data_IF_691830627659
#
_entry.id   IF_691830627659
#
_cell.length_a   1.000
_cell.length_b   1.000
_cell.length_c   1.000
_cell.angle_alpha   90.00
_cell.angle_beta   90.00
_cell.angle_gamma   90.00
#
_symmetry.space_group_name_H-M   'P 1'
#
loop_
_entity.id
_entity.type
_entity.pdbx_description
1 polymer ?
#
# COMPACT_ATOMS: atom_id res chain seq x y z
N UNK A 1 -0.91 -20.72 -21.55
CA UNK A 1 -0.20 -19.13 -22.46
C UNK A 1 0.59 -19.09 -22.15
N UNK A 2 1.60 -18.70 -22.41
CA UNK A 2 3.58 -19.11 -22.43
C UNK A 2 4.06 -18.10 -21.61
N UNK A 3 5.20 -17.88 -20.91
CA UNK A 3 6.25 -17.28 -20.42
C UNK A 3 6.23 -16.33 -20.98
N UNK A 4 6.66 -16.27 -22.78
CA UNK A 4 6.88 -15.00 -23.01
C UNK A 4 5.99 -14.00 -23.46
N UNK A 5 4.56 -14.45 -23.53
CA UNK A 5 3.61 -13.71 -23.76
C UNK A 5 3.13 -12.52 -22.70
N UNK A 6 4.19 -12.83 -21.53
CA UNK A 6 4.48 -12.15 -20.69
C UNK A 6 5.46 -11.42 -20.20
N UNK A 7 6.54 -11.76 -20.44
CA UNK A 7 8.05 -11.02 -20.57
C UNK A 7 7.65 -10.09 -21.73
N UNK A 8 7.58 -10.28 -22.97
CA UNK A 8 7.60 -9.14 -23.82
C UNK A 8 6.99 -8.30 -23.64
N UNK A 9 5.50 -7.54 -23.05
CA UNK A 9 4.87 -7.02 -22.60
C UNK A 9 5.31 -6.07 -21.12
N UNK A 10 6.13 -7.32 -20.57
CA UNK A 10 6.64 -6.75 -19.08
C UNK A 10 7.60 -5.55 -19.45
N UNK A 11 9.14 -6.21 -20.32
CA UNK A 11 10.00 -5.59 -20.29
C UNK A 11 9.60 -4.66 -21.55
N UNK A 12 8.42 -4.52 -22.30
CA UNK A 12 8.60 -3.41 -23.03
C UNK A 12 7.82 -2.05 -22.66
N UNK A 13 7.28 -2.30 -21.14
CA UNK A 13 6.37 -1.68 -20.41
C UNK A 13 7.97 -1.15 -19.23
N UNK A 14 8.88 -1.60 -18.79
CA UNK A 14 9.85 -1.44 -18.19
C UNK A 14 10.85 -0.29 -18.64
N UNK A 15 11.27 -0.39 -20.38
CA UNK A 15 11.61 0.22 -21.22
C UNK A 15 10.85 1.47 -21.45
N UNK A 16 9.84 1.11 -21.68
CA UNK A 16 8.75 2.50 -21.89
C UNK A 16 9.06 3.77 -20.47
N UNK A 17 8.94 2.69 -18.88
CA UNK A 17 9.01 3.67 -18.29
C UNK A 17 10.25 4.67 -17.85
N UNK A 18 11.42 3.74 -18.15
CA UNK A 18 12.90 4.10 -18.22
C UNK A 18 12.96 4.79 -19.30
N UNK A 19 12.52 4.97 -20.99
CA UNK A 19 12.59 6.04 -21.63
C UNK A 19 12.17 7.27 -20.93
N UNK A 20 10.38 7.32 -20.36
CA UNK A 20 9.74 8.12 -20.06
C UNK A 20 10.33 9.15 -19.32
N UNK A 21 11.14 8.15 -18.37
CA UNK A 21 11.73 8.57 -16.68
C UNK A 21 13.32 9.16 -17.36
N UNK A 22 14.22 8.98 -18.65
CA UNK A 22 15.15 9.31 -18.57
C UNK A 22 14.86 10.73 -19.26
N UNK A 23 13.43 10.93 -19.89
CA UNK A 23 13.40 11.88 -21.15
C UNK A 23 12.93 13.23 -20.40
N UNK A 24 12.32 12.66 -19.39
CA UNK A 24 11.30 13.19 -18.08
C UNK A 24 12.62 14.14 -17.53
N UNK A 25 13.91 13.45 -17.41
CA UNK A 25 14.40 14.09 -16.56
C UNK A 25 15.83 14.66 -17.11
N UNK A 26 15.56 14.73 -18.66
CA UNK A 26 16.38 15.06 -19.78
C UNK A 26 15.48 16.80 -19.84
N UNK A 27 13.72 17.14 -19.93
CA UNK A 27 13.07 18.06 -19.71
C UNK A 27 12.94 18.61 -18.61
N UNK A 28 13.15 18.18 -17.64
CA UNK A 28 13.20 18.82 -16.40
C UNK A 28 14.73 19.58 -15.89
N UNK A 29 15.46 18.69 -16.86
CA UNK A 29 17.25 19.63 -15.96
C UNK A 29 17.12 20.36 -17.77
N UNK A 30 16.45 20.61 -18.04
CA UNK A 30 17.13 21.96 -19.24
C UNK A 30 17.88 23.15 -18.24
N UNK A 31 18.88 22.97 -18.64
CA UNK A 31 19.80 24.71 -18.06
C UNK A 31 19.30 25.81 -18.49
N UNK A 32 18.47 26.24 -17.72
CA UNK A 32 17.92 27.57 -18.11
C UNK A 32 19.16 28.25 -17.19
N UNK A 33 20.55 29.09 -18.46
CA UNK A 33 21.22 29.97 -18.16
C UNK A 33 22.08 29.75 -17.53
N UNK A 34 23.64 30.59 -18.03
CA UNK A 34 25.01 30.28 -17.62
C UNK A 34 25.48 30.65 -16.09
N UNK A 35 25.66 29.90 -15.81
CA UNK A 35 26.88 29.06 -14.72
C UNK A 35 28.50 29.87 -15.01
N UNK A 36 28.51 31.43 -14.39
CA UNK A 36 30.48 31.92 -14.86
C UNK A 36 31.65 30.94 -13.94
N UNK A 37 32.76 31.11 -15.04
CA UNK A 37 33.25 29.85 -14.86
C UNK A 37 33.86 29.63 -13.46
N UNK A 38 33.87 28.61 -12.83
CA UNK A 38 34.50 28.01 -11.53
C UNK A 38 33.73 26.93 -10.66
N UNK A 39 34.70 25.58 -11.49
CA UNK A 39 35.36 24.39 -10.46
C UNK A 39 34.08 23.55 -10.40
N UNK A 40 34.80 22.28 -10.98
CA UNK A 40 33.95 21.39 -10.87
C UNK A 40 34.38 20.29 -9.68
N UNK A 41 33.29 19.11 -9.73
CA UNK A 41 33.44 18.41 -8.34
C UNK A 41 34.49 17.64 -7.96
N UNK A 42 34.35 18.35 -6.03
CA UNK A 42 35.72 18.17 -5.37
C UNK A 42 35.57 16.49 -4.66
N UNK A 43 35.81 15.12 -4.73
CA UNK A 43 35.43 14.27 -4.02
C UNK A 43 36.39 14.30 -2.54
N UNK A 44 35.31 14.66 -1.30
CA UNK A 44 35.76 14.59 0.23
C UNK A 44 35.65 13.45 0.30
N UNK A 45 36.65 12.72 0.59
CA UNK A 45 37.35 11.22 0.97
C UNK A 45 37.82 11.97 2.33
N UNK A 46 37.39 11.14 3.64
CA UNK A 46 37.93 11.23 4.82
C UNK A 46 37.84 11.72 5.67
N UNK A 47 37.88 10.87 7.26
CA UNK A 47 37.11 12.23 8.26
C UNK A 47 38.71 12.73 8.95
N UNK A 48 39.29 13.82 8.83
CA UNK A 48 39.71 14.70 9.56
C UNK A 48 39.20 15.09 11.34
N UNK A 49 39.63 14.48 12.16
CA UNK A 49 39.52 15.00 13.34
C UNK A 49 40.31 16.23 13.67
N UNK A 50 39.43 17.11 14.52
CA UNK A 50 40.14 18.09 15.05
C UNK A 50 39.06 18.71 16.11
N UNK A 51 40.06 18.41 17.63
CA UNK A 51 39.17 19.01 18.98
C UNK A 51 39.76 20.51 19.11
N UNK A 52 38.08 20.96 19.31
CA UNK A 52 38.68 21.89 20.48
C UNK A 52 37.58 23.36 20.47
N UNK A 53 37.14 23.74 21.80
CA UNK A 53 36.59 24.74 22.37
C UNK A 53 36.36 26.47 21.59
N UNK A 54 35.07 26.96 21.88
CA UNK A 54 34.42 27.79 21.66
C UNK A 54 33.12 28.64 22.06
N UNK A 55 32.99 28.69 23.14
CA UNK A 55 31.01 28.76 23.88
C UNK A 55 30.66 30.10 23.02
N UNK A 56 29.49 30.42 22.67
CA UNK A 56 29.22 31.78 22.78
C UNK A 56 27.51 31.76 22.28
N UNK A 57 26.84 32.31 23.35
CA UNK A 57 25.35 32.18 23.57
C UNK A 57 24.88 33.44 22.11
N UNK A 58 24.10 33.11 21.65
CA UNK A 58 23.16 34.22 20.24
C UNK A 58 21.96 33.62 20.10
N UNK A 59 19.97 34.28 20.11
CA UNK A 59 19.22 33.27 19.98
C UNK A 59 18.97 33.76 18.71
N UNK A 60 17.71 32.49 18.33
CA UNK A 60 16.70 32.35 17.04
C UNK A 60 17.47 32.63 16.05
N UNK A 61 17.33 31.70 15.08
CA UNK A 61 17.64 31.80 13.78
C UNK A 61 16.53 30.85 13.32
N UNK A 62 15.09 31.57 13.02
CA UNK A 62 14.49 30.80 12.26
C UNK A 62 14.93 30.55 10.64
N UNK A 63 14.69 29.11 11.15
CA UNK A 63 15.31 28.31 9.70
C UNK A 63 14.56 28.62 8.77
N UNK A 64 15.20 29.37 7.66
CA UNK A 64 14.14 29.35 6.93
C UNK A 64 14.42 28.16 5.50
N UNK A 65 13.08 27.41 5.59
CA UNK A 65 12.87 25.96 4.62
C UNK A 65 13.94 26.18 3.33
N UNK A 66 15.40 25.76 3.34
CA UNK A 66 15.94 25.45 2.05
C UNK A 66 14.66 25.28 0.77
N UNK A 67 15.57 25.08 -0.70
CA UNK A 67 14.45 24.98 -1.66
C UNK A 67 14.47 23.90 -1.67
N UNK A 68 13.14 23.35 -2.08
CA UNK A 68 12.68 21.89 -1.94
C UNK A 68 13.81 20.87 -2.97
N UNK A 69 14.43 20.10 -2.68
CA UNK A 69 15.12 19.27 -3.32
C UNK A 69 14.34 18.15 -3.32
N UNK A 70 14.28 17.73 -4.83
CA UNK A 70 13.55 16.49 -5.36
C UNK A 70 14.59 15.97 -5.91
N UNK A 71 14.58 14.34 -5.61
CA UNK A 71 15.65 13.78 -6.16
C UNK A 71 14.33 12.37 -6.78
N UNK A 72 14.79 12.15 -8.33
CA UNK A 72 14.73 10.74 -9.02
C UNK A 72 15.49 9.95 -9.25
N UNK A 73 16.36 8.80 -8.53
CA UNK A 73 16.60 7.66 -8.86
C UNK A 73 16.33 6.91 -9.40
N UNK A 74 17.06 6.22 -10.62
CA UNK A 74 16.55 5.36 -11.80
C UNK A 74 17.45 4.33 -11.53
N UNK A 75 17.04 3.38 -11.46
CA UNK A 75 18.03 1.27 -11.73
C UNK A 75 17.22 0.55 -12.80
N UNK A 76 17.71 -0.13 -12.94
CA UNK A 76 17.12 -1.41 -13.22
C UNK A 76 16.00 -2.09 -12.48
N UNK A 77 14.41 -2.03 -13.29
CA UNK A 77 13.80 -2.49 -12.01
C UNK A 77 13.78 -1.90 -10.93
N UNK A 78 14.19 -0.53 -10.63
CA UNK A 78 13.76 0.27 -9.29
C UNK A 78 13.73 1.32 -10.03
N UNK A 79 12.40 2.23 -9.67
CA UNK A 79 12.59 3.51 -9.75
C UNK A 79 12.33 4.38 -8.48
N UNK A 80 12.78 5.47 -7.87
CA UNK A 80 12.66 5.97 -6.76
C UNK A 80 12.62 7.74 -7.35
N UNK A 81 10.67 8.49 -6.57
CA UNK A 81 10.97 9.53 -6.44
C UNK A 81 10.86 10.13 -4.70
N UNK A 82 11.97 10.69 -4.57
CA UNK A 82 11.73 11.53 -3.64
C UNK A 82 11.67 13.45 -3.68
N UNK A 83 10.90 13.95 -2.61
CA UNK A 83 10.57 15.35 -2.36
C UNK A 83 10.55 16.04 -1.11
N UNK A 84 10.97 16.66 -0.97
CA UNK A 84 11.39 17.52 0.36
C UNK A 84 9.91 18.03 0.37
N UNK A 85 9.42 18.89 -0.87
CA UNK A 85 8.40 19.99 -0.60
C UNK A 85 7.10 19.38 -0.17
N UNK A 86 6.44 18.24 0.62
CA UNK A 86 5.60 17.90 0.76
C UNK A 86 5.66 17.77 2.54
N UNK A 87 7.16 17.78 3.03
CA UNK A 87 7.29 17.92 4.40
C UNK A 87 6.77 18.88 5.07
N UNK A 88 6.97 20.61 4.04
CA UNK A 88 6.40 21.14 4.99
C UNK A 88 4.73 21.05 5.18
N UNK A 89 3.95 20.60 4.59
CA UNK A 89 3.02 20.30 4.49
C UNK A 89 2.35 19.49 5.28
N UNK A 90 3.16 18.37 5.66
CA UNK A 90 2.74 17.42 7.36
C UNK A 90 3.35 18.08 7.90
N UNK A 91 4.28 18.70 7.82
CA UNK A 91 4.43 19.31 9.57
C UNK A 91 3.73 20.50 9.76
N UNK A 92 3.32 21.38 8.78
CA UNK A 92 2.00 22.46 8.98
C UNK A 92 0.40 21.51 9.46
N UNK A 93 0.54 20.29 9.00
CA UNK A 93 -0.82 19.89 9.44
C UNK A 93 -0.51 18.79 10.75
N UNK A 94 0.24 18.27 11.13
CA UNK A 94 0.44 18.10 12.11
C UNK A 94 0.74 18.83 13.19
N UNK A 95 1.24 19.54 13.04
CA UNK A 95 1.91 21.01 13.99
C UNK A 95 0.81 21.96 13.97
N UNK A 96 -0.49 21.65 13.85
CA UNK A 96 -1.52 22.71 13.50
C UNK A 96 -1.99 22.67 15.24
N UNK A 97 -1.52 24.67 15.76
CA UNK A 97 -2.65 24.18 17.35
C UNK A 97 -4.11 24.05 17.29
N UNK A 98 -4.73 24.41 16.54
CA UNK A 98 -5.90 23.76 15.99
C UNK A 98 -6.34 22.14 16.06
N UNK A 99 -5.50 21.83 15.46
CA UNK A 99 -5.42 20.48 14.90
C UNK A 99 -4.58 19.72 16.54
N UNK A 100 -4.08 20.14 17.16
CA UNK A 100 -2.91 19.43 18.00
C UNK A 100 -3.82 18.44 19.07
N UNK A 101 -5.21 19.19 19.04
CA UNK A 101 -6.03 17.81 20.41
C UNK A 101 -6.59 17.05 19.17
N UNK A 102 -7.24 17.28 18.40
CA UNK A 102 -7.94 15.94 17.45
C UNK A 102 -6.43 15.04 17.39
N UNK A 103 -5.45 15.63 16.83
CA UNK A 103 -4.25 14.35 16.36
C UNK A 103 -4.08 13.66 17.57
N UNK A 104 -4.23 14.30 18.58
CA UNK A 104 -3.43 13.65 20.14
C UNK A 104 -4.65 12.25 20.32
N UNK A 105 -5.93 12.73 19.84
CA UNK A 105 -6.79 11.62 20.41
C UNK A 105 -6.76 10.55 19.17
N UNK A 106 -6.77 11.13 17.92
CA UNK A 106 -6.98 10.33 16.56
C UNK A 106 -5.59 9.06 17.02
N UNK A 107 -4.18 9.72 16.80
CA UNK A 107 -3.33 8.99 16.89
C UNK A 107 -3.79 7.68 18.71
N UNK A 108 -3.93 8.72 19.70
CA UNK A 108 -4.36 8.28 20.80
C UNK A 108 -5.13 6.09 20.28
N UNK A 109 -6.16 7.03 19.71
CA UNK A 109 -7.39 5.96 18.76
C UNK A 109 -6.46 4.67 18.15
N UNK A 110 -5.52 5.07 17.55
CA UNK A 110 -4.81 4.55 16.49
C UNK A 110 -4.07 3.62 17.22
N UNK A 111 -3.52 3.91 18.23
CA UNK A 111 -2.33 3.04 19.23
C UNK A 111 -3.06 1.95 19.89
N UNK A 112 -4.71 1.99 20.55
CA UNK A 112 -5.44 1.33 21.13
C UNK A 112 -6.18 0.24 19.75
N UNK A 113 -6.11 0.64 18.97
CA UNK A 113 -6.44 -0.38 17.50
C UNK A 113 -4.94 -1.34 17.24
N UNK A 114 -4.20 -0.85 17.39
CA UNK A 114 -2.84 -1.15 16.86
C UNK A 114 -2.74 -2.25 18.05
N UNK A 115 -2.43 -2.27 19.46
CA UNK A 115 -2.68 -3.20 20.31
C UNK A 115 -3.35 -4.23 20.04
N UNK A 116 -4.89 -4.02 20.37
CA UNK A 116 -5.78 -5.45 19.79
C UNK A 116 -5.41 -5.73 18.68
N UNK A 117 -4.81 -5.68 17.61
CA UNK A 117 -5.00 -5.58 16.43
C UNK A 117 -3.52 -6.90 16.28
N UNK A 118 -2.36 -6.45 17.20
CA UNK A 118 -1.15 -7.04 17.64
C UNK A 118 -1.63 -8.65 17.84
N UNK A 119 -2.68 -8.52 19.20
CA UNK A 119 -2.79 -9.55 20.29
C UNK A 119 -4.09 -10.46 18.94
N UNK A 120 -4.99 -10.06 18.32
CA UNK A 120 -5.32 -10.32 17.35
C UNK A 120 -4.89 -11.15 15.93
N UNK A 121 -3.58 -10.57 15.57
CA UNK A 121 -3.05 -11.19 14.80
C UNK A 121 -1.97 -12.35 15.18
N UNK A 122 -1.65 -12.41 16.54
CA UNK A 122 -0.70 -13.63 17.08
C UNK A 122 -1.94 -14.74 17.36
N UNK A 123 -3.07 -13.99 17.42
CA UNK A 123 -3.73 -15.41 18.00
C UNK A 123 -4.27 -16.23 16.44
N UNK A 124 -4.25 -15.02 15.34
CA UNK A 124 -4.50 -15.70 14.38
C UNK A 124 -3.37 -16.77 13.24
N UNK A 125 -1.93 -15.75 13.68
CA UNK A 125 -0.91 -16.48 13.46
C UNK A 125 -0.75 -17.79 14.00
N UNK A 126 -1.29 -17.96 14.93
CA UNK A 126 -0.99 -19.78 16.05
C UNK A 126 -1.83 -20.58 15.47
N UNK A 127 -3.13 -20.02 15.40
CA UNK A 127 -4.29 -20.70 14.41
C UNK A 127 -3.49 -21.21 13.82
N UNK A 128 -2.97 -20.33 12.57
CA UNK A 128 -3.00 -21.14 10.89
C UNK A 128 -1.61 -21.78 11.39
N UNK A 129 -0.76 -21.60 12.33
CA UNK A 129 0.54 -22.46 12.48
C UNK A 129 0.19 -24.06 12.93
N UNK A 130 -1.10 -23.78 13.53
CA UNK A 130 -1.70 -25.04 14.05
C UNK A 130 -2.44 -25.54 13.02
N UNK A 131 -3.14 -24.84 11.96
CA UNK A 131 -4.01 -25.43 10.71
C UNK A 131 -2.57 -26.05 10.14
N UNK A 132 -1.84 -25.10 9.94
CA UNK A 132 -0.85 -25.84 8.62
C UNK A 132 -0.15 -27.23 9.57
N UNK A 133 0.47 -27.76 10.61
CA UNK A 133 0.88 -28.56 11.26
C UNK A 133 -0.24 -29.82 11.36
N UNK A 134 -1.87 -29.40 11.79
CA UNK A 134 -2.65 -30.16 11.60
C UNK A 134 -2.56 -31.24 9.96
N UNK A 135 -2.57 -30.48 8.86
CA UNK A 135 -2.87 -31.06 7.77
C UNK A 135 -1.37 -31.31 7.09
N UNK A 136 -0.38 -30.53 7.83
CA UNK A 136 1.17 -31.85 7.29
C UNK A 136 0.94 -33.21 8.12
N UNK A 137 0.59 -33.18 9.34
CA UNK A 137 0.26 -34.52 10.63
C UNK A 137 -0.48 -35.44 9.55
N UNK A 138 -1.96 -34.84 9.16
CA UNK A 138 -2.24 -36.05 8.49
C UNK A 138 -1.87 -36.07 7.07
N UNK A 139 -1.17 -35.38 6.38
CA UNK A 139 -0.62 -36.24 5.02
C UNK A 139 0.83 -36.66 5.86
N UNK A 140 1.44 -36.55 6.73
CA UNK A 140 2.62 -37.79 6.71
C UNK A 140 1.76 -39.35 7.42
N UNK A 141 0.40 -39.24 8.22
CA UNK A 141 -0.29 -40.26 8.45
C UNK A 141 -0.52 -41.08 7.53
N UNK A 142 -0.80 -40.26 6.06
CA UNK A 142 -1.40 -40.95 4.93
C UNK A 142 -0.14 -41.36 4.12
N UNK A 143 0.70 -41.10 4.29
CA UNK A 143 2.39 -41.36 3.69
C UNK A 143 2.93 -42.45 4.45
N UNK A 144 2.27 -43.22 5.57
CA UNK A 144 3.27 -43.87 6.49
C UNK A 144 2.09 -45.21 6.05
N UNK A 145 1.97 -46.05 5.19
CA UNK A 145 1.36 -47.47 5.63
C UNK A 145 2.03 -48.24 6.36
N UNK A 146 1.66 -48.60 7.70
CA UNK A 146 1.79 -49.60 8.83
C UNK A 146 0.43 -49.78 9.16
N UNK A 147 -0.40 -50.82 8.29
CA UNK A 147 -1.82 -51.11 8.34
C UNK A 147 -1.46 -52.20 7.18
N UNK A 148 -2.39 -53.80 7.71
CA UNK A 148 -2.15 -54.71 6.84
C UNK A 148 -3.11 -53.81 5.85
N UNK A 149 -2.85 -54.44 4.34
CA UNK A 149 -3.79 -54.20 3.30
C UNK A 149 -5.43 -54.45 3.73
N UNK A 150 -6.26 -54.04 4.15
CA UNK A 150 -7.66 -54.08 4.01
C UNK A 150 -8.05 -53.24 2.86
N UNK A 151 -9.18 -54.24 1.65
CA UNK A 151 -9.16 -53.57 0.16
C UNK A 151 -10.89 -53.09 0.97
N UNK A 152 -10.75 -51.92 0.79
CA UNK A 152 -12.33 -51.08 0.91
C UNK A 152 -12.65 -50.58 -0.30
N UNK A 153 -14.02 -51.05 -0.81
CA UNK A 153 -14.58 -50.94 -1.80
C UNK A 153 -15.15 -49.44 -2.27
N UNK A 154 -15.24 -48.73 -3.56
CA UNK A 154 -15.80 -47.77 -3.95
C UNK A 154 -16.86 -46.59 -2.75
N UNK A 155 -15.81 -46.08 -2.07
CA UNK A 155 -16.30 -44.56 -1.62
C UNK A 155 -15.06 -43.43 -2.06
N UNK A 156 -16.01 -42.94 -2.78
CA UNK A 156 -15.14 -41.39 -3.18
C UNK A 156 -13.82 -40.45 -2.17
N UNK A 157 -12.88 -40.62 -2.84
CA UNK A 157 -11.89 -39.62 -1.47
C UNK A 157 -12.30 -38.34 -1.43
N UNK A 158 -12.22 -37.95 -0.07
CA UNK A 158 -12.25 -36.28 0.01
C UNK A 158 -11.39 -35.25 -0.59
N UNK A 159 -12.05 -34.81 -1.47
CA UNK A 159 -11.71 -33.53 -2.28
C UNK A 159 -10.89 -32.86 -1.73
N UNK A 160 -9.26 -32.95 -1.74
CA UNK A 160 -8.23 -32.09 -1.03
C UNK A 160 -8.67 -30.98 -1.73
N UNK A 161 -8.94 -29.73 -0.69
CA UNK A 161 -9.70 -28.12 -1.53
C UNK A 161 -8.35 -28.11 -2.90
N UNK A 162 -8.81 -28.35 -4.46
CA UNK A 162 -8.11 -27.93 -5.70
C UNK A 162 -8.44 -26.41 -4.92
N UNK A 163 -6.90 -25.70 -5.16
CA UNK A 163 -6.98 -24.43 -5.22
C UNK A 163 -8.22 -23.38 -6.01
N UNK A 164 -8.81 -23.07 -4.62
CA UNK A 164 -10.47 -22.67 -5.77
C UNK A 164 -10.08 -21.22 -5.86
N UNK A 165 -10.03 -20.74 -7.17
CA UNK A 165 -9.90 -19.69 -7.34
C UNK A 165 -10.83 -18.68 -6.97
N UNK A 166 -10.58 -17.16 -6.79
CA UNK A 166 -11.81 -16.18 -6.19
C UNK A 166 -12.34 -15.62 -8.11
N UNK A 167 -13.81 -16.40 -7.70
CA UNK A 167 -14.50 -16.24 -9.03
C UNK A 167 -15.05 -15.09 -7.87
N UNK A 168 -14.89 -13.44 -8.48
CA UNK A 168 -15.67 -12.53 -7.67
C UNK A 168 -16.90 -12.78 -8.71
N UNK A 169 -17.92 -13.64 -7.68
CA UNK A 169 -19.47 -13.48 -8.51
C UNK A 169 -19.61 -12.04 -8.11
N UNK A 170 -19.89 -11.19 -8.99
CA UNK A 170 -20.86 -9.88 -8.92
C UNK A 170 -22.09 -10.55 -9.40
N UNK A 171 -22.74 -10.98 -8.11
CA UNK A 171 -24.17 -11.34 -8.15
C UNK A 171 -24.46 -9.91 -7.09
N UNK A 172 -25.32 -8.91 -8.52
CA UNK A 172 -26.41 -8.50 -8.09
C UNK A 172 -27.40 -8.70 -6.98
N UNK A 173 -27.93 -8.67 -5.81
CA UNK A 173 -29.13 -8.38 -5.55
C UNK A 173 -28.66 -8.62 -3.80
N UNK A 174 -29.20 -7.55 -2.85
CA UNK A 174 -28.85 -7.88 -1.15
C UNK A 174 -30.64 -8.24 -1.52
N UNK A 175 -30.43 -9.73 -1.02
CA UNK A 175 -31.48 -10.29 0.03
C UNK A 175 -30.89 -10.95 1.01
N UNK A 176 -31.58 -10.28 2.06
CA UNK A 176 -31.28 -10.94 3.43
C UNK A 176 -31.91 -12.89 3.06
N UNK A 177 -31.18 -12.95 3.68
CA UNK A 177 -31.93 -14.23 4.08
C UNK A 177 -30.70 -14.87 5.25
N UNK A 178 -31.62 -14.17 6.64
CA UNK A 178 -30.76 -14.93 8.01
C UNK A 178 -31.09 -16.50 7.64
N UNK A 179 -30.41 -17.52 7.76
CA UNK A 179 -30.89 -18.99 8.09
C UNK A 179 -29.24 -19.39 8.53
N UNK A 180 -29.08 -19.26 9.95
CA UNK A 180 -28.20 -19.98 10.36
C UNK A 180 -27.69 -21.41 9.88
N UNK A 181 -26.57 -21.67 9.44
CA UNK A 181 -25.92 -22.49 9.95
C UNK A 181 -24.28 -22.25 9.89
N UNK A 182 -23.73 -22.88 11.17
CA UNK A 182 -22.47 -22.03 11.55
C UNK A 182 -21.76 -23.27 11.15
N UNK A 183 -21.30 -22.67 9.51
CA UNK A 183 -20.20 -23.48 8.53
C UNK A 183 -19.30 -22.75 9.00
N UNK A 184 -18.39 -22.94 9.66
CA UNK A 184 -16.87 -22.54 9.62
C UNK A 184 -16.01 -21.81 8.63
N UNK A 185 -16.13 -20.51 8.69
CA UNK A 185 -15.36 -19.83 8.03
C UNK A 185 -14.10 -20.11 8.13
N UNK A 186 -13.54 -21.03 7.65
CA UNK A 186 -12.15 -21.71 7.71
C UNK A 186 -11.69 -20.27 6.83
N UNK A 187 -11.09 -19.29 7.61
CA UNK A 187 -10.11 -18.14 7.58
C UNK A 187 -8.66 -18.39 7.32
N UNK A 188 -9.21 -19.07 5.76
CA UNK A 188 -7.45 -19.71 5.08
C UNK A 188 -7.31 -18.40 4.22
N UNK A 189 -6.29 -17.78 5.19
CA UNK A 189 -5.87 -16.62 4.28
C UNK A 189 -4.99 -16.74 2.89
N UNK A 190 -6.36 -16.56 1.85
CA UNK A 190 -5.62 -17.54 0.73
C UNK A 190 -4.75 -16.17 0.17
N UNK A 191 -3.18 -16.24 0.31
CA UNK A 191 -2.50 -15.49 -0.42
C UNK A 191 -2.79 -15.02 -2.23
N UNK A 192 -3.03 -13.45 -1.95
CA UNK A 192 -2.97 -12.86 -3.30
C UNK A 192 -2.03 -13.49 -4.10
N UNK A 193 -2.24 -14.34 -4.96
CA UNK A 193 -1.18 -14.69 -6.08
C UNK A 193 -1.40 -14.49 -7.19
N UNK A 194 -0.99 -12.97 -8.27
CA UNK A 194 -1.29 -12.35 -9.45
C UNK A 194 -1.08 -14.16 -10.46
N UNK A 195 -2.14 -14.55 -10.94
CA UNK A 195 -2.69 -16.05 -12.08
C UNK A 195 -2.37 -17.02 -11.55
N UNK A 196 -1.98 -16.86 -10.35
CA UNK A 196 -3.29 -18.24 -9.35
C UNK A 196 -4.52 -18.16 -9.13
N UNK A 197 -4.70 -16.85 -8.21
CA UNK A 197 -5.97 -16.93 -7.34
C UNK A 197 -6.63 -15.48 -7.77
N UNK A 198 -5.53 -15.24 -8.77
CA UNK A 198 -6.62 -13.55 -9.36
C UNK A 198 -6.63 -13.47 -10.45
N UNK A 199 -7.46 -13.14 -11.55
CA UNK A 199 -7.40 -12.60 -13.05
C UNK A 199 -5.92 -11.56 -13.77
N UNK A 200 -5.11 -11.76 -14.25
CA UNK A 200 -4.72 -11.14 -14.65
C UNK A 200 -5.60 -9.48 -15.01
N UNK A 201 -6.58 -9.61 -15.72
CA UNK A 201 -7.44 -8.29 -15.94
C UNK A 201 -7.31 -7.51 -14.62
N UNK A 202 -7.55 -7.73 -13.60
CA UNK A 202 -7.89 -7.00 -12.43
C UNK A 202 -6.57 -6.47 -11.86
N UNK A 203 -5.28 -6.97 -12.12
CA UNK A 203 -4.03 -6.53 -11.34
C UNK A 203 -3.70 -4.96 -11.57
N UNK A 204 -4.22 -4.33 -12.40
CA UNK A 204 -3.84 -2.49 -12.42
C UNK A 204 -4.74 -2.22 -11.00
N UNK A 205 -6.58 -2.37 -10.97
CA UNK A 205 -7.15 -2.12 -10.04
C UNK A 205 -6.45 -2.06 -8.74
N UNK A 206 -5.78 -3.61 -8.58
CA UNK A 206 -5.29 -3.55 -7.16
C UNK A 206 -3.66 -2.85 -6.87
N UNK A 207 -2.36 -2.58 -8.12
CA UNK A 207 -1.88 -1.89 -8.26
C UNK A 207 -2.23 -0.80 -7.80
N UNK A 208 -3.14 0.49 -8.70
CA UNK A 208 -3.56 1.64 -7.92
C UNK A 208 -4.22 1.63 -6.04
N UNK A 209 -5.01 0.31 -6.12
CA UNK A 209 -5.34 0.56 -5.05
C UNK A 209 -4.06 0.27 -3.44
N UNK A 210 -3.24 -0.42 -3.88
CA UNK A 210 -2.18 -0.90 -3.06
C UNK A 210 -1.52 0.74 -3.15
N UNK A 211 -1.13 1.58 -4.65
CA UNK A 211 -0.36 2.84 -3.96
C UNK A 211 -1.18 3.77 -3.51
N UNK A 212 -2.19 4.11 -3.26
CA UNK A 212 -3.54 5.16 -3.13
C UNK A 212 -3.07 4.63 -0.75
N UNK A 213 -3.49 2.89 -1.47
CA UNK A 213 -3.29 2.71 0.34
C UNK A 213 -1.78 2.77 0.96
N UNK A 214 -0.86 3.20 0.17
CA UNK A 214 0.42 3.14 0.61
C UNK A 214 0.68 4.19 1.14
N UNK A 215 0.05 5.55 -0.20
CA UNK A 215 0.13 6.65 0.00
C UNK A 215 -0.67 7.16 1.41
N UNK A 216 -1.31 6.50 1.98
CA UNK A 216 -2.09 7.01 2.98
C UNK A 216 -1.92 7.00 4.38
N UNK A 217 -0.95 5.38 4.37
CA UNK A 217 -0.44 4.71 5.04
C UNK A 217 0.86 5.94 5.60
N UNK A 218 2.02 6.09 4.70
CA UNK A 218 2.99 7.32 4.89
C UNK A 218 2.86 7.96 5.51
N UNK A 219 1.40 8.59 4.97
CA UNK A 219 0.85 10.22 5.65
C UNK A 219 0.46 10.04 6.64
N UNK A 220 0.23 9.06 7.06
CA UNK A 220 -0.77 8.70 7.97
C UNK A 220 1.47 8.83 9.28
N UNK A 221 2.26 8.49 9.17
CA UNK A 221 3.53 7.96 9.60
C UNK A 221 4.14 9.52 9.47
N UNK A 222 4.13 10.25 8.84
CA UNK A 222 4.45 11.85 8.46
C UNK A 222 4.00 13.17 9.39
N UNK A 223 2.69 12.62 9.21
CA UNK A 223 2.04 13.92 10.11
C UNK A 223 2.22 13.04 11.64
N UNK A 224 2.15 11.73 12.18
CA UNK A 224 2.28 11.49 13.40
C UNK A 224 3.73 11.84 13.70
N UNK A 225 4.71 11.99 13.18
CA UNK A 225 6.18 12.47 13.45
C UNK A 225 6.30 13.35 13.60
N UNK A 226 5.46 14.62 12.52
CA UNK A 226 5.17 16.52 13.07
C UNK A 226 4.89 16.60 14.53
N UNK A 227 3.48 15.86 14.49
CA UNK A 227 3.09 16.04 15.92
C UNK A 227 3.36 15.85 17.24
N UNK A 228 4.93 14.86 16.87
CA UNK A 228 5.86 14.60 17.97
C UNK A 228 6.71 15.47 17.64
N UNK A 229 7.36 16.80 16.88
CA UNK A 229 8.00 17.55 17.06
C UNK A 229 8.95 17.02 15.97
N UNK A 230 8.98 16.19 15.35
CA UNK A 230 9.75 15.32 14.83
C UNK A 230 9.71 15.30 13.39
N UNK A 231 11.22 15.90 12.65
CA UNK A 231 11.65 16.27 11.30
C UNK A 231 11.32 14.72 10.35
N UNK A 232 10.41 14.99 9.27
CA UNK A 232 10.21 14.51 8.09
C UNK A 232 11.69 14.80 7.26
N UNK A 233 12.40 13.70 7.01
CA UNK A 233 13.45 13.93 6.19
C UNK A 233 13.34 13.84 4.57
N UNK A 234 12.65 13.25 3.90
CA UNK A 234 12.14 13.27 2.83
C UNK A 234 10.39 12.15 2.51
N UNK A 235 9.50 12.48 1.51
CA UNK A 235 8.47 11.45 0.98
C UNK A 235 8.53 11.32 -0.06
N UNK A 236 8.09 10.07 -0.30
CA UNK A 236 8.36 9.90 -1.62
C UNK A 236 7.49 8.46 -2.29
N UNK A 237 7.03 8.43 -3.85
CA UNK A 237 6.85 7.55 -4.15
C UNK A 237 8.10 6.09 -4.89
N UNK A 238 7.96 4.95 -4.91
CA UNK A 238 8.46 3.81 -5.90
C UNK A 238 8.21 3.40 -6.36
N UNK A 239 8.27 2.06 -7.49
CA UNK A 239 8.46 1.42 -7.98
C UNK A 239 9.49 0.23 -8.33
N UNK A 240 9.05 -1.03 -7.54
CA UNK A 240 9.96 -1.67 -7.85
C UNK A 240 9.07 -3.03 -8.72
N UNK A 241 9.62 -3.36 -9.60
CA UNK A 241 9.31 -4.33 -10.75
C UNK A 241 7.93 -4.21 -11.20
N UNK A 242 7.02 -4.13 -10.59
CA UNK A 242 5.44 -4.09 -11.08
C UNK A 242 4.84 -3.57 -9.15
N UNK A 243 5.42 -3.58 -8.39
CA UNK A 243 4.93 -3.34 -7.05
C UNK A 243 5.07 -1.69 -6.53
N UNK A 244 4.20 -0.55 -6.76
CA UNK A 244 4.38 0.79 -6.73
C UNK A 244 3.66 0.46 -4.76
N UNK A 245 4.74 1.92 -4.79
CA UNK A 245 4.61 1.78 -3.03
C UNK A 245 5.06 3.39 -3.01
N UNK A 246 4.63 3.76 -1.48
CA UNK A 246 5.13 5.14 -1.33
C UNK A 246 5.85 4.90 -0.06
N UNK A 247 7.20 5.98 -0.01
CA UNK A 247 7.79 6.06 1.71
C UNK A 247 7.67 7.44 2.38
N UNK A 248 7.66 7.91 3.63
CA UNK A 248 8.12 8.46 4.31
C UNK A 248 9.41 8.19 4.74
N UNK A 249 10.45 8.93 4.67
CA UNK A 249 12.02 8.78 5.40
C UNK A 249 12.04 9.60 7.03
N UNK A 250 11.56 9.06 8.14
CA UNK A 250 12.05 9.29 9.34
C UNK A 250 13.23 8.95 10.26
N UNK A 251 13.56 9.94 10.68
CA UNK A 251 15.38 9.36 11.23
C UNK A 251 14.93 8.59 12.41
N UNK A 252 15.53 7.15 12.01
CA UNK A 252 15.70 6.44 13.20
C UNK A 252 16.09 6.68 14.63
N UNK A 253 17.41 7.66 14.45
CA UNK A 253 17.84 8.30 15.54
C UNK A 253 16.67 9.26 16.55
N UNK A 254 16.15 9.54 15.64
CA UNK A 254 14.72 10.54 16.30
C UNK A 254 13.17 9.95 16.76
N UNK A 255 13.78 8.66 16.40
CA UNK A 255 12.21 8.22 16.50
C UNK A 255 13.00 7.35 17.90
N UNK A 256 14.63 6.56 17.88
CA UNK A 256 14.81 5.96 19.35
C UNK A 256 14.76 6.87 20.75
N UNK A 257 15.19 8.17 20.34
CA UNK A 257 14.97 9.54 21.28
C UNK A 257 13.86 9.68 21.92
N UNK A 258 12.62 9.39 21.27
CA UNK A 258 11.14 9.73 21.94
C UNK A 258 10.90 9.01 23.17
N UNK A 259 10.00 9.21 23.62
CA UNK A 259 9.08 8.41 24.81
C UNK A 259 8.37 7.16 23.76
N UNK A 260 8.27 6.34 24.62
CA UNK A 260 8.22 4.89 23.77
C UNK A 260 6.44 4.73 23.26
N UNK A 261 5.47 5.76 24.41
CA UNK A 261 4.16 6.29 23.60
C UNK A 261 4.40 7.10 22.38
N UNK A 262 5.23 7.70 22.13
CA UNK A 262 5.17 8.97 20.99
C UNK A 262 6.01 7.65 19.56
N UNK A 263 6.25 6.91 20.38
CA UNK A 263 6.86 5.92 19.39
C UNK A 263 5.87 5.08 18.46
N UNK A 264 4.91 4.44 19.25
CA UNK A 264 3.90 3.96 19.26
C UNK A 264 2.93 4.71 18.64
N UNK A 265 3.08 5.94 19.10
CA UNK A 265 1.95 6.48 17.86
C UNK A 265 2.60 6.52 16.65
N UNK A 266 3.50 6.92 16.07
CA UNK A 266 4.08 6.80 15.26
C UNK A 266 3.96 5.77 14.19
N UNK A 267 4.38 4.43 14.79
CA UNK A 267 4.32 3.17 14.39
C UNK A 267 2.81 2.61 14.28
N UNK A 268 2.10 2.92 14.81
CA UNK A 268 0.64 2.69 14.53
C UNK A 268 -0.32 3.54 13.75
N UNK A 269 0.36 4.46 13.49
CA UNK A 269 -0.29 5.62 12.29
C UNK A 269 -0.51 5.17 11.21
N UNK A 270 0.63 4.42 10.08
CA UNK A 270 -0.05 3.68 9.17
C UNK A 270 -1.11 2.61 8.88
N UNK A 271 -0.83 1.77 10.09
CA UNK A 271 -1.95 0.74 9.94
C UNK A 271 -3.45 1.20 10.06
N UNK A 272 -3.66 2.50 11.17
CA UNK A 272 -4.63 3.12 11.62
C UNK A 272 -5.39 4.14 10.28
N UNK A 273 -4.55 4.60 10.02
CA UNK A 273 -4.96 5.40 8.59
C UNK A 273 -5.05 4.53 7.60
N UNK A 274 -4.67 3.10 7.04
CA UNK A 274 -5.67 2.44 6.16
C UNK A 274 -6.75 1.75 6.21
N UNK A 275 -6.94 1.49 8.55
CA UNK A 275 -8.03 0.84 8.37
C UNK A 275 -9.33 2.10 8.43
N UNK A 276 -9.09 3.70 8.73
CA UNK A 276 -9.69 4.33 8.26
C UNK A 276 -10.26 4.88 7.41
N UNK A 277 -9.22 4.46 6.13
CA UNK A 277 -9.62 4.72 4.65
C UNK A 277 -10.19 3.29 4.11
N UNK A 278 -9.97 2.13 4.63
CA UNK A 278 -10.99 1.04 4.23
C UNK A 278 -12.30 1.04 4.43
N UNK A 279 -12.44 1.94 6.25
CA UNK A 279 -13.91 2.19 6.56
C UNK A 279 -14.60 2.60 5.72
N UNK A 280 -14.06 4.04 4.97
CA UNK A 280 -14.73 5.34 4.68
C UNK A 280 -14.77 4.94 3.80
N UNK A 281 -14.12 4.01 2.50
CA UNK A 281 -14.33 3.46 1.39
C UNK A 281 -15.29 2.19 1.00
N UNK A 282 -15.47 1.75 2.31
CA UNK A 282 -17.00 1.08 2.80
C UNK A 282 -18.21 1.67 2.95
N UNK A 283 -18.16 2.75 3.65
CA UNK A 283 -19.29 3.47 3.95
C UNK A 283 -19.59 4.48 2.63
N UNK A 284 -18.76 4.89 1.52
CA UNK A 284 -19.00 5.41 0.50
C UNK A 284 -19.82 4.60 -0.51
N UNK A 285 -18.78 3.42 -0.69
CA UNK A 285 -19.61 2.32 -1.57
C UNK A 285 -21.16 2.13 -0.61
N UNK A 286 -21.50 1.40 0.47
CA UNK A 286 -22.80 1.22 1.05
C UNK A 286 -23.74 2.82 1.14
N UNK A 287 -23.24 3.74 0.96
CA UNK A 287 -24.21 5.09 1.37
C UNK A 287 -24.89 5.30 -0.02
N UNK A 288 -24.95 4.81 -1.04
CA UNK A 288 -25.30 4.81 -2.31
C UNK A 288 -24.49 6.50 -3.02
N UNK A 289 -23.63 6.81 -2.65
CA UNK A 289 -22.86 8.18 -3.06
C UNK A 289 -22.00 7.60 -4.29
N UNK A 290 -21.24 7.01 -4.46
CA UNK A 290 -20.73 5.82 -5.30
C UNK A 290 -21.77 5.69 -6.56
N UNK A 291 -23.30 5.15 -5.98
CA UNK A 291 -23.82 5.19 -7.83
C UNK A 291 -24.05 6.60 -7.80
N UNK A 292 -24.54 7.66 -6.82
CA UNK A 292 -24.96 9.09 -7.05
C UNK A 292 -23.86 9.92 -8.20
N UNK A 293 -22.73 9.12 -7.69
CA UNK A 293 -21.48 10.12 -8.25
C UNK A 293 -21.33 9.66 -9.81
N UNK A 294 -21.66 8.15 -10.12
CA UNK A 294 -21.69 7.87 -11.17
C UNK A 294 -23.04 8.03 -12.34
N UNK A 295 -23.95 8.60 -11.79
CA UNK A 295 -25.41 8.91 -12.14
C UNK A 295 -25.11 10.29 -12.83
N UNK A 296 -24.02 11.07 -11.72
CA UNK A 296 -23.63 12.57 -12.24
C UNK A 296 -23.00 12.50 -13.78
N UNK A 297 -21.80 11.51 -13.31
CA UNK A 297 -21.01 11.46 -15.28
C UNK A 297 -21.97 10.79 -16.10
N UNK A 298 -23.52 10.94 -15.97
CA UNK A 298 -24.49 9.99 -16.97
C UNK A 298 -24.20 8.23 -16.76
N UNK A 299 -23.33 7.70 -15.91
CA UNK A 299 -23.65 6.55 -15.55
C UNK A 299 -24.76 5.96 -15.10
N UNK A 300 -25.86 5.19 -15.91
CA UNK A 300 -26.81 4.65 -15.06
C UNK A 300 -26.28 3.04 -15.02
N UNK A 301 -26.97 2.81 -13.86
CA UNK A 301 -26.73 0.94 -13.78
C UNK A 301 -28.67 0.67 -14.20
N UNK A 302 -27.97 -0.17 -15.06
CA UNK A 302 -29.13 -1.06 -15.60
C UNK A 302 -29.87 -2.39 -14.74
N UNK A 303 -30.51 -2.43 -14.16
CA UNK A 303 -31.08 -3.75 -13.20
C UNK A 303 -31.10 -4.69 -13.60
N UNK A 304 -31.69 -5.09 -14.78
CA UNK A 304 -31.46 -6.24 -15.82
C UNK A 304 -31.81 -5.91 -17.29
N UNK A 305 -31.08 -6.13 -17.86
CA UNK A 305 -31.32 -5.77 -19.09
C UNK A 305 -30.85 -5.64 -20.66
N UNK A 306 -30.96 -5.75 -21.35
CA UNK A 306 -29.89 -5.31 -22.75
C UNK A 306 -30.22 -3.51 -23.32
N UNK A 307 -29.43 -2.95 -23.62
CA UNK A 307 -29.08 -1.50 -23.67
C UNK A 307 -29.30 -2.00 -25.33
N UNK A 308 -30.14 -1.51 -26.14
CA UNK A 308 -30.04 -0.95 -27.52
C UNK A 308 -30.13 0.59 -27.56
N UNK A 309 -28.92 0.35 -28.03
CA UNK A 309 -28.18 2.54 -28.01
C UNK A 309 -28.89 2.97 -29.43
N UNK A 310 -29.05 2.61 -30.27
CA UNK A 310 -30.60 3.23 -31.38
C UNK A 310 -31.02 1.63 -31.94
N UNK A 311 -32.26 2.02 -32.25
CA UNK A 311 -32.84 1.32 -33.23
C UNK A 311 -32.17 2.72 -34.75
N UNK A 312 -32.21 1.65 -35.66
CA UNK A 312 -31.85 1.99 -37.25
C UNK A 312 -33.90 2.78 -37.56
N UNK A 313 -34.49 3.19 -37.97
CA UNK A 313 -35.50 3.70 -38.68
C UNK A 313 -35.85 2.71 -40.11
N UNK A 314 -36.41 1.94 -40.22
CA UNK A 314 -36.43 1.28 -41.57
C UNK A 314 -37.08 2.01 -42.47
N UNK A 315 -36.96 2.92 -43.55
CA UNK A 315 -37.45 3.43 -44.23
C UNK A 315 -38.63 2.23 -45.23
N UNK A 316 -39.70 2.01 -44.66
CA UNK A 316 -40.47 0.88 -45.69
C UNK A 316 -40.56 2.12 -46.75
N UNK A 317 -39.69 1.87 -48.04
CA UNK A 317 -40.55 2.10 -49.26
C UNK A 317 -41.52 1.64 -49.99
#
# INVERSE_FOLDING_TARGET
>A
MGFLNLLVPFLATWFGIHAFLFLLQRFLNRPNLPVGPGSGPEYELLPTVSSTNGGQSGPGTTSKPGPSSSGLLVKPFYVRFSTTGLNSFFFRLGNSPKLAQFWRVWYGLGVVFGLLAMIVGWALLLYAAFQLVSVAVVALMNLWPLGPSESKTSQDPPLVNKFRKREVVIDTAATTSISGNSGESDMVLIPMIPGVTLPLSHLPYYLIALLVSGIVHEAGHAIAAAREKTQVSSTGIFLYILYPGAFVDISSRALAIMSPIQQLRVVCAGVWHNVVLFAAAGIFLSSGAFQFSLQMVGWKQMGHGVSVVSVAQSRQG
#
